data_IF_615799221025
#
_entry.id   IF_615799221025
#
_cell.length_a   1.000
_cell.length_b   1.000
_cell.length_c   1.000
_cell.angle_alpha   90.00
_cell.angle_beta   90.00
_cell.angle_gamma   90.00
#
_symmetry.space_group_name_H-M   'P 1'
#
loop_
_entity.id
_entity.type
_entity.pdbx_description
1 polymer ?
#
# COMPACT_ATOMS: atom_id res chain seq x y z
N UNK A 1 -16.19 9.71 7.72
CA UNK A 1 -14.83 10.08 8.09
C UNK A 1 -14.00 8.68 8.53
N UNK A 2 -12.56 8.66 7.97
CA UNK A 2 -11.99 7.92 8.30
C UNK A 2 -10.64 8.17 9.25
N UNK A 3 -10.07 7.63 10.09
CA UNK A 3 -9.25 8.12 11.56
C UNK A 3 -7.74 7.45 10.89
N UNK A 4 -6.99 7.85 11.72
CA UNK A 4 -5.27 7.31 11.72
C UNK A 4 -5.43 6.28 12.44
N UNK A 5 -4.76 5.13 12.37
CA UNK A 5 -4.90 3.67 13.12
C UNK A 5 -6.22 2.69 12.87
N UNK A 6 -6.99 3.33 12.00
CA UNK A 6 -8.31 2.32 11.34
C UNK A 6 -8.09 1.44 10.18
N UNK A 7 -8.10 -0.02 10.35
CA UNK A 7 -8.57 -0.70 9.59
C UNK A 7 -9.91 -0.55 9.03
N UNK A 8 -9.30 0.19 7.35
CA UNK A 8 -11.24 0.47 6.64
C UNK A 8 -10.95 -0.70 5.71
N UNK A 9 -12.09 -1.81 5.32
CA UNK A 9 -12.21 -2.21 4.13
C UNK A 9 -13.50 -2.14 3.26
N UNK A 10 -13.72 -1.52 2.14
CA UNK A 10 -14.39 -1.16 1.18
C UNK A 10 -14.95 -2.48 0.41
N UNK A 11 -15.98 -2.84 0.42
CA UNK A 11 -16.39 -3.98 0.05
C UNK A 11 -17.67 -3.28 -1.38
N UNK A 12 -17.49 -4.75 -2.16
CA UNK A 12 -18.58 -4.31 -3.34
C UNK A 12 -18.55 -5.45 -4.11
N UNK A 13 -19.40 -5.74 -5.02
CA UNK A 13 -19.41 -6.46 -6.40
C UNK A 13 -18.35 -5.47 -7.22
N UNK A 14 -17.54 -6.41 -8.51
CA UNK A 14 -16.64 -5.84 -9.29
C UNK A 14 -17.57 -4.34 -10.38
N UNK A 15 -16.93 -3.68 -10.83
CA UNK A 15 -17.65 -2.39 -10.92
C UNK A 15 -18.56 -1.70 -10.18
N UNK A 16 -18.56 -2.05 -8.96
CA UNK A 16 -19.32 -0.86 -8.19
C UNK A 16 -18.64 0.42 -7.99
N UNK A 17 -17.65 0.84 -8.78
CA UNK A 17 -16.56 1.71 -8.30
C UNK A 17 -16.15 2.08 -7.21
N UNK A 18 -15.46 0.69 -6.43
CA UNK A 18 -14.12 0.54 -5.44
C UNK A 18 -12.89 1.40 -5.50
N UNK A 19 -12.62 1.15 -7.29
CA UNK A 19 -11.60 1.13 -7.67
C UNK A 19 -11.25 3.01 -8.19
N UNK A 20 -12.40 3.48 -8.25
CA UNK A 20 -12.23 5.07 -8.73
C UNK A 20 -12.40 5.55 -7.31
N UNK A 21 -12.79 5.01 -5.91
CA UNK A 21 -13.39 5.50 -4.89
C UNK A 21 -11.75 5.75 -4.23
N UNK A 22 -11.00 4.74 -4.64
CA UNK A 22 -9.38 4.39 -3.54
C UNK A 22 -8.44 5.57 -4.46
N UNK A 23 -9.12 5.66 -6.07
CA UNK A 23 -8.01 6.33 -7.07
C UNK A 23 -8.32 7.73 -6.58
N UNK A 24 -9.65 8.22 -6.38
CA UNK A 24 -9.97 9.81 -5.85
C UNK A 24 -9.43 10.11 -4.59
N UNK A 25 -9.72 8.95 -3.24
CA UNK A 25 -8.95 9.01 -2.39
C UNK A 25 -7.50 9.22 -1.85
N UNK A 26 -6.83 8.75 -3.40
CA UNK A 26 -4.86 8.58 -4.05
C UNK A 26 -4.75 9.82 -4.13
N UNK A 27 -5.64 10.64 -4.88
CA UNK A 27 -5.55 11.59 -5.82
C UNK A 27 -4.80 11.90 -7.22
N UNK A 28 -5.03 10.37 -7.63
CA UNK A 28 -5.20 10.10 -8.78
C UNK A 28 -6.08 9.72 -10.01
N UNK A 29 -7.45 10.37 -9.75
CA UNK A 29 -8.58 11.02 -10.36
C UNK A 29 -8.84 11.22 -9.80
N UNK A 30 -9.71 12.48 -10.46
CA UNK A 30 -10.66 13.84 -10.05
C UNK A 30 -12.10 13.71 -9.83
N UNK A 31 -12.85 14.29 -8.63
CA UNK A 31 -14.37 14.21 -8.33
C UNK A 31 -15.06 15.33 -8.92
N UNK A 32 -16.17 15.03 -9.40
CA UNK A 32 -16.90 16.19 -9.80
C UNK A 32 -18.24 16.31 -8.86
N UNK A 33 -18.54 15.82 -7.94
CA UNK A 33 -19.67 16.55 -7.19
C UNK A 33 -18.99 15.45 -5.76
N UNK A 34 -19.08 16.46 -4.84
CA UNK A 34 -18.85 16.16 -3.64
C UNK A 34 -17.82 17.41 -2.84
N UNK A 35 -17.37 16.65 -1.86
CA UNK A 35 -15.91 17.15 -1.03
C UNK A 35 -14.92 16.26 -0.29
N UNK A 36 -13.93 15.89 -0.71
CA UNK A 36 -12.81 15.73 0.45
C UNK A 36 -12.38 16.13 1.15
N UNK A 37 -12.18 15.97 2.72
CA UNK A 37 -11.67 16.77 3.36
C UNK A 37 -10.47 15.95 3.63
N UNK A 38 -9.21 16.47 3.86
CA UNK A 38 -8.29 16.01 4.18
C UNK A 38 -7.25 16.76 5.30
N UNK A 39 -7.24 16.11 6.83
CA UNK A 39 -7.00 16.86 7.80
C UNK A 39 -7.82 17.51 8.53
N UNK A 40 -9.36 17.24 8.00
CA UNK A 40 -10.56 18.49 8.51
C UNK A 40 -10.64 19.61 7.01
N UNK A 41 -9.93 19.91 5.96
CA UNK A 41 -9.71 20.77 5.46
C UNK A 41 -10.22 20.53 4.07
N UNK A 42 -11.27 21.24 2.91
CA UNK A 42 -11.14 20.60 2.16
C UNK A 42 -10.61 21.06 0.66
N UNK A 43 -10.66 19.61 -0.06
CA UNK A 43 -9.54 19.85 -0.88
C UNK A 43 -10.30 20.35 -2.63
N UNK A 44 -11.14 20.81 -2.78
CA UNK A 44 -11.54 21.78 -3.53
C UNK A 44 -10.86 22.69 -4.31
N UNK A 45 -9.65 23.26 -3.30
CA UNK A 45 -9.14 24.16 -3.42
C UNK A 45 -7.74 23.71 -3.66
N UNK A 46 -7.37 22.94 -3.87
CA UNK A 46 -6.11 22.04 -4.31
C UNK A 46 -5.57 22.43 -5.62
N UNK A 47 -4.57 23.25 -5.84
CA UNK A 47 -4.19 22.93 -7.12
C UNK A 47 -3.04 21.72 -7.44
N UNK A 48 -2.83 21.51 -8.88
CA UNK A 48 -1.99 20.61 -9.36
C UNK A 48 -0.26 20.20 -8.14
N UNK A 49 -0.01 21.38 -7.99
CA UNK A 49 1.16 20.99 -7.12
C UNK A 49 0.65 20.63 -5.36
N UNK A 50 -0.48 21.05 -5.21
CA UNK A 50 -1.01 20.74 -3.70
C UNK A 50 -1.40 19.30 -3.58
N UNK A 51 -1.94 18.71 -5.38
CA UNK A 51 -2.27 17.33 -5.10
C UNK A 51 -1.23 16.69 -5.43
N UNK A 52 0.11 16.96 -6.12
CA UNK A 52 1.45 16.12 -6.14
C UNK A 52 1.86 15.76 -4.50
N UNK A 53 2.14 16.96 -3.89
CA UNK A 53 2.66 17.16 -2.57
C UNK A 53 1.47 16.18 -1.64
N UNK A 54 0.23 16.07 -1.72
CA UNK A 54 -0.94 15.43 -1.02
C UNK A 54 -0.09 13.70 -1.71
N UNK A 55 0.12 13.36 -2.91
CA UNK A 55 0.21 12.10 -3.10
C UNK A 55 1.59 11.98 -2.55
N UNK A 56 2.90 12.82 -2.45
CA UNK A 56 3.99 12.20 -2.45
C UNK A 56 3.96 11.91 -0.92
N UNK A 57 3.44 13.04 -0.23
CA UNK A 57 3.82 13.03 1.44
C UNK A 57 3.07 11.78 2.07
N UNK A 58 1.44 12.18 1.90
CA UNK A 58 0.58 11.13 2.71
C UNK A 58 0.15 9.98 1.82
N UNK A 59 0.12 9.27 0.29
CA UNK A 59 -0.45 8.29 0.60
C UNK A 59 0.61 7.16 -0.54
N UNK A 60 0.59 6.06 0.22
CA UNK A 60 0.98 4.77 -0.33
C UNK A 60 0.37 3.86 -0.78
N UNK A 61 0.42 3.61 -2.42
CA UNK A 61 -0.71 2.64 -2.78
C UNK A 61 -0.03 1.10 -3.41
N UNK A 62 -0.92 0.34 -2.45
CA UNK A 62 -0.71 -1.88 -3.07
C UNK A 62 -1.50 -1.40 -4.00
N UNK A 63 -1.43 -2.14 -5.08
CA UNK A 63 -2.26 -2.70 -6.17
C UNK A 63 -2.25 -4.06 -6.31
N UNK A 64 -3.14 -4.77 -7.18
CA UNK A 64 -3.25 -6.26 -7.44
C UNK A 64 -2.15 -6.64 -8.15
N UNK A 65 -1.89 -6.02 -9.35
CA UNK A 65 -0.91 -5.91 -10.45
C UNK A 65 0.51 -5.87 -9.14
N UNK A 66 1.30 -6.87 -8.89
CA UNK A 66 2.50 -6.75 -8.00
C UNK A 66 3.73 -5.72 -8.23
N UNK A 67 3.64 -5.27 -9.40
CA UNK A 67 4.54 -3.66 -10.40
C UNK A 67 5.74 -4.11 -9.73
N UNK A 68 6.82 -5.25 -9.42
CA UNK A 68 7.78 -5.68 -9.39
C UNK A 68 9.17 -5.49 -10.70
N UNK A 69 9.85 -4.83 -10.04
CA UNK A 69 11.51 -4.74 -11.19
C UNK A 69 11.39 -6.49 -10.98
N UNK A 70 10.96 -7.48 -12.05
CA UNK A 70 11.35 -9.14 -11.82
C UNK A 70 13.11 -9.72 -11.96
N UNK A 71 14.12 -8.10 -12.66
CA UNK A 71 15.49 -8.44 -12.99
C UNK A 71 15.90 -8.20 -11.37
N UNK A 72 15.51 -7.47 -10.58
CA UNK A 72 16.07 -6.88 -9.52
C UNK A 72 15.76 -7.85 -8.39
N UNK A 73 16.23 -7.88 -7.40
CA UNK A 73 16.45 -8.87 -6.30
C UNK A 73 14.83 -7.91 -5.16
N UNK A 74 14.69 -8.51 -4.08
CA UNK A 74 14.08 -8.08 -3.05
C UNK A 74 14.57 -6.76 -2.32
N UNK A 75 15.98 -7.19 -1.94
CA UNK A 75 16.61 -5.80 -1.72
C UNK A 75 16.29 -4.69 -2.58
N UNK A 76 16.90 -4.71 -3.98
CA UNK A 76 17.16 -3.44 -5.03
C UNK A 76 15.75 -3.43 -5.23
N UNK A 77 14.76 -4.02 -5.07
CA UNK A 77 13.27 -3.49 -5.23
C UNK A 77 12.74 -2.49 -4.17
N UNK A 78 13.16 -2.70 -3.22
CA UNK A 78 12.73 -1.87 -1.79
C UNK A 78 13.55 -0.56 -1.87
N UNK A 79 15.12 -1.02 -1.90
CA UNK A 79 16.21 0.06 -1.87
C UNK A 79 15.43 1.33 -3.29
N UNK A 80 14.77 0.92 -4.18
CA UNK A 80 14.54 1.72 -5.35
C UNK A 80 12.94 2.99 -4.73
N UNK A 81 12.19 2.40 -3.55
CA UNK A 81 11.63 3.22 -3.03
C UNK A 81 12.09 4.32 -2.09
N UNK A 82 13.40 3.93 -1.72
CA UNK A 82 13.58 4.72 -0.94
C UNK A 82 15.17 5.29 -1.70
N UNK A 83 15.39 6.04 -2.84
CA UNK A 83 15.67 6.60 -3.92
C UNK A 83 16.17 7.90 -3.38
N UNK A 84 15.11 8.72 -2.86
CA UNK A 84 15.11 10.23 -2.21
C UNK A 84 16.09 10.06 -1.01
N UNK A 85 17.01 8.96 -0.23
CA UNK A 85 18.03 8.80 0.68
C UNK A 85 19.16 9.04 -0.09
N UNK A 86 20.10 10.29 0.07
CA UNK A 86 21.28 10.11 -0.42
C UNK A 86 22.30 9.39 -0.06
N UNK A 87 22.47 8.92 1.43
CA UNK A 87 22.87 7.95 1.43
C UNK A 87 22.78 6.60 1.12
N UNK A 88 24.24 5.72 0.67
CA UNK A 88 23.62 4.39 -0.16
C UNK A 88 23.72 3.42 1.30
N UNK A 89 24.44 3.90 2.11
CA UNK A 89 24.18 2.81 3.41
C UNK A 89 23.01 2.85 4.53
N UNK A 90 22.73 4.15 4.64
CA UNK A 90 21.42 4.43 5.09
C UNK A 90 20.39 4.05 4.19
N UNK A 91 19.98 4.10 3.62
CA UNK A 91 19.17 3.65 2.27
C UNK A 91 19.09 2.23 2.35
N UNK A 92 20.22 1.08 2.20
CA UNK A 92 20.50 -0.39 2.28
C UNK A 92 20.13 -0.36 4.14
N UNK A 93 20.17 0.12 4.73
CA UNK A 93 20.39 -0.16 6.26
C UNK A 93 18.38 -0.31 6.43
N UNK A 94 17.80 0.50 6.10
CA UNK A 94 16.15 0.99 6.15
C UNK A 94 15.88 0.00 5.50
N UNK A 95 15.91 -0.45 3.99
CA UNK A 95 15.70 -1.39 3.30
C UNK A 95 15.58 -2.76 3.79
N UNK A 96 16.63 -3.20 4.37
CA UNK A 96 17.02 -4.57 5.50
C UNK A 96 16.01 -4.85 6.86
N UNK A 97 15.44 -3.95 7.41
CA UNK A 97 14.39 -3.35 7.91
C UNK A 97 13.33 -3.39 8.05
N UNK A 98 12.74 -2.81 6.69
CA UNK A 98 11.61 -3.26 5.91
C UNK A 98 11.05 -4.34 5.62
N UNK A 99 12.13 -5.17 4.62
CA UNK A 99 12.35 -6.31 4.17
C UNK A 99 12.04 -7.69 5.39
N UNK A 100 12.85 -7.06 6.90
CA UNK A 100 12.71 -7.92 7.92
C UNK A 100 11.37 -8.07 8.56
N UNK A 101 10.78 -6.40 8.24
CA UNK A 101 9.03 -6.23 8.84
C UNK A 101 8.22 -7.37 7.69
N UNK A 102 8.40 -7.44 6.76
CA UNK A 102 7.45 -7.89 5.73
C UNK A 102 7.82 -9.60 5.68
N UNK A 103 8.70 -10.09 6.79
CA UNK A 103 9.04 -11.59 6.69
C UNK A 103 9.83 -11.95 5.19
N UNK A 104 10.41 -11.25 5.07
CA UNK A 104 11.54 -11.52 3.63
C UNK A 104 13.03 -11.64 3.74
N UNK A 105 13.54 -11.91 5.12
CA UNK A 105 14.63 -11.59 5.53
C UNK A 105 15.44 -12.80 4.67
N UNK A 106 15.05 -13.86 4.99
CA UNK A 106 15.64 -15.15 3.43
C UNK A 106 15.63 -14.77 2.31
N UNK A 107 14.44 -14.42 1.72
CA UNK A 107 14.42 -13.95 0.26
C UNK A 107 15.28 -12.78 -0.29
N UNK A 108 15.82 -11.50 0.58
CA UNK A 108 16.46 -10.70 0.31
C UNK A 108 17.27 -10.27 -0.96
N UNK A 109 17.72 -11.65 -0.81
CA UNK A 109 18.94 -11.48 -2.85
C UNK A 109 18.20 -12.40 -3.55
N UNK A 110 16.86 -13.25 -3.85
CA UNK A 110 16.01 -13.43 -4.47
C UNK A 110 15.63 -12.40 -5.58
N UNK A 111 15.55 -12.85 -6.85
CA UNK A 111 15.08 -12.01 -7.70
C UNK A 111 13.82 -12.11 -7.98
N UNK A 112 13.05 -11.66 -8.14
CA UNK A 112 11.51 -10.95 -8.39
C UNK A 112 11.10 -11.94 -9.16
N UNK A 113 11.45 -12.58 -10.13
CA UNK A 113 11.26 -13.53 -10.89
C UNK A 113 11.07 -14.57 -10.73
N UNK A 114 11.74 -14.37 -9.34
CA UNK A 114 11.89 -16.52 -8.60
C UNK A 114 10.78 -16.40 -7.36
N UNK A 115 10.56 -14.85 -7.17
CA UNK A 115 9.42 -14.96 -5.58
C UNK A 115 8.12 -15.77 -6.39
N UNK A 116 7.15 -16.37 -5.22
CA UNK A 116 6.10 -16.78 -4.96
C UNK A 116 5.15 -15.35 -5.25
N UNK A 117 3.48 -15.45 -5.26
CA UNK A 117 2.48 -14.44 -5.38
C UNK A 117 2.48 -13.82 -4.13
N UNK A 118 2.75 -14.49 -3.10
CA UNK A 118 2.78 -14.33 -1.44
C UNK A 118 4.02 -12.77 -1.40
N UNK A 119 5.28 -13.75 -1.59
CA UNK A 119 6.72 -13.15 -1.44
C UNK A 119 6.40 -11.63 -2.41
N UNK A 120 5.62 -11.84 -3.63
CA UNK A 120 5.94 -10.25 -4.66
C UNK A 120 4.87 -9.55 -4.10
N UNK A 121 3.55 -9.70 -3.28
CA UNK A 121 2.82 -9.14 -2.38
C UNK A 121 3.93 -8.30 -0.88
N UNK A 122 4.50 -9.20 -0.22
CA UNK A 122 5.25 -8.82 0.71
C UNK A 122 6.42 -7.50 0.22
N UNK A 123 6.84 -7.72 -0.78
CA UNK A 123 7.74 -6.69 -1.42
C UNK A 123 7.37 -5.73 -1.58
N UNK A 124 6.31 -5.86 -2.18
CA UNK A 124 4.95 -4.52 -2.83
C UNK A 124 4.83 -3.74 -1.56
N UNK A 125 4.49 -4.48 0.05
CA UNK A 125 4.07 -3.69 0.91
C UNK A 125 5.33 -3.04 1.61
N UNK A 126 6.25 -3.93 1.21
CA UNK A 126 8.02 -3.32 1.92
C UNK A 126 7.81 -1.94 1.32
N UNK A 127 7.93 -1.88 -0.20
CA UNK A 127 7.82 -0.38 -1.14
C UNK A 127 6.66 0.36 -0.47
N UNK A 128 5.83 0.17 -0.31
CA UNK A 128 4.91 1.13 0.61
C UNK A 128 4.92 1.76 1.51
N UNK A 129 6.24 0.87 2.66
CA UNK A 129 5.95 0.95 3.45
C UNK A 129 7.34 1.88 3.86
N UNK A 130 8.55 1.65 3.05
CA UNK A 130 9.30 2.95 2.81
C UNK A 130 8.92 3.76 2.21
N UNK A 131 7.91 4.55 1.80
CA UNK A 131 7.74 5.71 1.41
C UNK A 131 7.27 6.24 2.86
N UNK A 132 6.86 5.62 3.83
CA UNK A 132 6.84 6.11 5.32
C UNK A 132 5.37 7.22 5.01
N UNK A 133 4.23 7.27 4.50
CA UNK A 133 3.46 7.74 4.34
C UNK A 133 2.32 7.56 5.56
N UNK A 134 1.37 8.45 5.66
CA UNK A 134 0.03 8.18 7.01
C UNK A 134 -1.15 7.32 6.05
N UNK A 135 -1.32 7.39 4.92
CA UNK A 135 -2.37 6.61 4.63
C UNK A 135 -1.82 5.61 3.29
N UNK A 136 -2.24 4.46 3.71
CA UNK A 136 -2.03 2.77 2.83
C UNK A 136 -3.30 2.93 1.97
N UNK A 137 -3.53 2.59 0.85
CA UNK A 137 -4.58 2.44 -0.13
C UNK A 137 -4.38 1.24 -0.90
N UNK A 138 -5.35 0.26 -0.70
CA UNK A 138 -4.56 -1.48 -0.92
C UNK A 138 -6.11 -1.82 -2.22
N UNK A 139 -5.54 -1.60 -3.53
CA UNK A 139 -7.04 -2.38 -4.22
C UNK A 139 -6.94 -3.93 -4.33
N UNK A 140 -7.47 -4.16 -3.84
CA UNK A 140 -7.35 -5.95 -4.35
C UNK A 140 -6.20 -6.97 -3.60
N UNK A 141 -5.47 -6.49 -2.67
CA UNK A 141 -4.81 -6.97 -2.28
C UNK A 141 -3.86 -8.56 -2.11
N UNK A 142 -4.81 -9.40 -2.61
CA UNK A 142 -5.36 -10.84 -2.33
C UNK A 142 -5.62 -11.03 -3.48
N UNK A 143 -5.89 -10.47 -4.87
CA UNK A 143 -6.64 -11.28 -5.42
C UNK A 143 -6.11 -12.44 -6.67
N UNK A 144 -4.68 -12.13 -6.49
CA UNK A 144 -3.83 -13.16 -7.43
C UNK A 144 -2.98 -13.84 -6.78
N UNK A 145 -3.27 -14.44 -5.00
CA UNK A 145 -2.74 -14.86 -3.76
C UNK A 145 -3.58 -16.32 -3.35
N UNK A 146 -3.09 -17.11 -3.57
CA UNK A 146 -3.78 -18.42 -2.28
C UNK A 146 -3.99 -18.29 -1.24
N UNK A 147 -5.17 -19.10 -0.39
CA UNK A 147 -5.64 -18.49 0.81
C UNK A 147 -4.43 -17.91 1.21
N UNK A 148 -3.15 -19.19 1.95
CA UNK A 148 -2.43 -18.88 2.86
C UNK A 148 -1.80 -17.62 2.60
N UNK A 149 -1.25 -17.21 1.30
CA UNK A 149 -0.61 -16.20 1.11
C UNK A 149 -1.58 -14.72 1.42
N UNK A 150 -2.79 -14.94 1.63
CA UNK A 150 -4.16 -14.35 1.60
C UNK A 150 -3.96 -13.71 2.71
N UNK A 151 -4.05 -14.72 3.71
CA UNK A 151 -4.09 -14.43 5.43
C UNK A 151 -3.12 -13.69 5.96
N UNK A 152 -1.52 -14.05 5.11
CA UNK A 152 -0.36 -13.26 5.86
C UNK A 152 -0.46 -12.40 5.21
N UNK A 153 -0.86 -11.88 4.16
CA UNK A 153 -0.83 -10.31 3.80
C UNK A 153 -1.98 -9.69 4.68
N UNK A 154 -3.02 -10.22 4.52
CA UNK A 154 -4.34 -9.07 5.17
C UNK A 154 -3.76 -9.07 7.12
N UNK A 155 -3.33 -10.53 7.66
CA UNK A 155 -2.57 -9.92 8.87
C UNK A 155 -1.45 -9.11 9.12
N UNK A 156 -0.50 -8.99 8.04
CA UNK A 156 0.65 -8.20 7.90
C UNK A 156 -0.13 -6.27 8.05
N UNK A 157 -1.19 -6.36 6.79
CA UNK A 157 -2.11 -5.36 6.61
C UNK A 157 -2.06 -4.43 7.60
N UNK A 158 -2.47 -5.89 8.82
CA UNK A 158 -3.40 -5.35 9.78
C UNK A 158 -2.30 -4.72 10.86
N UNK A 159 -1.29 -5.93 11.33
CA UNK A 159 -0.13 -4.88 11.90
C UNK A 159 0.47 -3.34 10.99
N UNK A 160 0.37 -2.82 10.18
CA UNK A 160 0.28 -1.97 9.70
C UNK A 160 -0.51 -0.77 9.82
N UNK A 161 -1.90 -0.98 10.53
CA UNK A 161 -2.53 -0.07 10.28
C UNK A 161 -2.84 0.37 12.08
N UNK A 162 -1.79 -0.13 12.92
CA UNK A 162 -1.43 0.34 14.07
C UNK A 162 -0.99 1.97 14.33
N UNK A 163 -0.40 1.90 13.14
CA UNK A 163 0.69 3.46 12.56
C UNK A 163 0.26 4.25 11.57
N UNK A 164 -1.09 3.51 10.75
CA UNK A 164 -1.35 4.56 9.90
C UNK A 164 -2.54 4.31 9.23
N UNK A 165 -3.11 4.82 8.55
CA UNK A 165 -4.56 4.86 8.12
C UNK A 165 -4.69 3.64 6.86
N UNK A 166 -5.25 2.36 6.97
CA UNK A 166 -5.11 1.28 6.03
C UNK A 166 -6.55 1.79 5.64
N UNK A 167 -6.67 1.57 3.98
CA UNK A 167 -7.84 1.50 3.83
C UNK A 167 -7.99 0.09 2.38
N UNK A 168 -8.31 -1.00 2.63
CA UNK A 168 -8.75 -1.95 1.81
C UNK A 168 -9.72 -2.19 0.95
N UNK A 169 -9.50 -1.81 -0.28
CA UNK A 169 -10.99 -2.50 -1.74
C UNK A 169 -10.36 -3.88 -1.62
N UNK A 170 -11.81 -4.93 -1.80
CA UNK A 170 -11.90 -5.45 -2.11
C UNK A 170 -13.26 -6.19 -2.52
N UNK A 171 -13.05 -7.29 -3.57
CA UNK A 171 -14.60 -8.16 -3.71
C UNK A 171 -14.72 -9.57 -2.66
N UNK A 172 -13.37 -9.72 -2.70
CA UNK A 172 -13.00 -11.15 -1.38
C UNK A 172 -13.12 -10.25 0.00
N UNK A 173 -13.81 -9.97 0.95
CA UNK A 173 -13.34 -9.58 1.88
C UNK A 173 -13.21 -10.89 3.58
N UNK A 174 -13.39 -12.04 2.88
CA UNK A 174 -13.22 -12.84 4.21
C UNK A 174 -11.95 -12.80 5.16
N UNK A 175 -10.63 -12.56 4.04
CA UNK A 175 -9.73 -12.49 4.67
C UNK A 175 -9.11 -11.34 5.72
N UNK A 176 -10.37 -10.14 5.44
CA UNK A 176 -10.21 -8.62 6.18
C UNK A 176 -11.23 -8.42 7.10
N UNK A 177 -12.60 -9.12 7.01
CA UNK A 177 -13.49 -8.91 8.36
C UNK A 177 -13.27 -9.33 9.38
N UNK A 178 -12.49 -10.18 10.15
CA UNK A 178 -12.25 -10.37 11.45
C UNK A 178 -10.65 -9.15 11.65
N UNK A 179 -10.24 -7.76 10.74
CA UNK A 179 -9.28 -7.04 11.41
C UNK A 179 -9.67 -5.27 10.60
N UNK A 180 -10.78 -5.86 10.47
CA UNK A 180 -11.66 -4.29 9.66
C UNK A 180 -12.30 -3.85 11.36
N UNK A 181 -12.08 -2.00 11.33
CA UNK A 181 -12.55 -1.68 12.78
C UNK A 181 -13.75 -1.08 11.68
N UNK A 182 -13.96 -1.15 10.69
CA UNK A 182 -14.64 -0.47 9.96
C UNK A 182 -15.26 -0.91 8.52
#
# INVERSE_FOLDING_TARGET
AFDYNEFVTIEGESGSGKSTLLNVIGANDTYEEGELYFNGEPTSHYSESDWEKYREKNIATIFQDFNIIENLTVLENVELALLRLDDKKERRRRAKELIARVGLTEQMNRRGSKLSGGEKQRTVIARALAKDAPIILADEPTGNLDVKASKEVAALLKEVSRDKLVIVVTHNPEFFKQYATR
#
